data_IF_939887005657
#
_entry.id   IF_939887005657
#
_cell.length_a   1.000
_cell.length_b   1.000
_cell.length_c   1.000
_cell.angle_alpha   90.00
_cell.angle_beta   90.00
_cell.angle_gamma   90.00
#
_symmetry.space_group_name_H-M   'P 1'
#
loop_
_entity.id
_entity.type
_entity.pdbx_description
1 polymer ?
#
# COMPACT_ATOMS: atom_id res chain seq x y z
N UNK A 1 12.69 7.17 21.77
CA UNK A 1 11.22 6.69 20.99
C UNK A 1 11.33 7.90 19.84
N UNK A 2 11.16 8.91 19.96
CA UNK A 2 11.41 9.74 19.08
C UNK A 2 12.01 9.06 17.54
N UNK A 3 13.34 9.08 17.89
CA UNK A 3 14.71 8.77 17.00
C UNK A 3 14.22 8.01 16.50
N UNK A 4 13.34 6.69 16.92
CA UNK A 4 12.76 5.37 15.94
C UNK A 4 12.20 6.03 15.47
N UNK A 5 10.76 6.41 15.47
CA UNK A 5 9.79 7.05 14.76
C UNK A 5 10.24 7.45 13.39
N UNK A 6 11.22 8.71 13.53
CA UNK A 6 11.56 9.46 12.93
C UNK A 6 12.51 8.56 11.60
N UNK A 7 13.14 7.63 12.22
CA UNK A 7 14.28 6.76 11.02
C UNK A 7 12.95 5.79 10.85
N UNK A 8 11.99 5.28 11.25
CA UNK A 8 10.88 4.29 10.40
C UNK A 8 9.83 5.08 9.14
N UNK A 9 10.00 6.58 9.70
CA UNK A 9 9.38 7.17 8.57
C UNK A 9 10.34 7.61 7.48
N UNK A 10 11.17 7.86 8.04
CA UNK A 10 12.59 8.23 6.84
C UNK A 10 12.67 7.25 6.19
N UNK A 11 12.64 5.80 6.06
CA UNK A 11 12.77 3.92 5.87
C UNK A 11 12.13 4.36 4.36
N UNK A 12 10.74 4.78 4.70
CA UNK A 12 9.63 4.90 3.56
C UNK A 12 10.19 6.04 2.43
N UNK A 13 10.75 7.21 2.77
CA UNK A 13 10.97 8.38 2.09
C UNK A 13 12.55 7.95 1.39
N UNK A 14 13.10 7.02 2.48
CA UNK A 14 13.97 6.26 1.43
C UNK A 14 14.15 5.65 0.27
N UNK A 15 12.83 4.38 0.48
CA UNK A 15 12.43 3.46 -0.41
C UNK A 15 12.31 4.33 -1.74
N UNK A 16 11.42 5.14 -1.58
CA UNK A 16 11.07 6.20 -2.87
C UNK A 16 12.16 6.77 -3.34
N UNK A 17 12.50 7.55 -2.88
CA UNK A 17 14.38 8.16 -3.22
C UNK A 17 14.97 7.28 -3.87
N UNK A 18 15.10 6.26 -3.49
CA UNK A 18 16.39 5.07 -4.16
C UNK A 18 15.29 4.71 -5.74
N UNK A 19 14.18 4.20 -5.44
CA UNK A 19 14.12 4.07 -6.86
C UNK A 19 14.03 5.36 -7.98
N UNK A 20 13.35 5.99 -7.34
CA UNK A 20 13.58 7.66 -8.33
C UNK A 20 15.40 7.58 -8.55
N UNK A 21 16.11 8.10 -8.00
CA UNK A 21 17.36 8.06 -7.97
C UNK A 21 17.93 6.91 -9.20
N UNK A 22 17.16 5.59 -8.98
CA UNK A 22 17.72 4.59 -9.86
C UNK A 22 17.29 4.74 -11.15
N UNK A 23 16.08 5.23 -11.71
CA UNK A 23 15.21 5.81 -12.74
C UNK A 23 16.58 6.66 -13.24
N UNK A 24 16.75 8.02 -12.66
CA UNK A 24 17.25 9.20 -12.84
C UNK A 24 19.07 9.00 -13.53
N UNK A 25 19.09 7.45 -13.13
CA UNK A 25 20.93 7.32 -13.31
C UNK A 25 20.72 6.28 -14.16
N UNK A 26 19.43 5.62 -14.67
CA UNK A 26 19.49 4.38 -15.95
C UNK A 26 18.82 4.79 -17.14
N UNK A 27 17.81 6.04 -17.07
CA UNK A 27 16.75 6.66 -17.73
C UNK A 27 17.03 7.84 -18.27
N UNK A 28 16.37 8.40 -19.43
CA UNK A 28 17.15 9.55 -20.14
C UNK A 28 16.03 10.60 -19.08
N UNK A 29 16.04 11.79 -19.31
CA UNK A 29 15.46 12.72 -18.51
C UNK A 29 14.33 12.73 -18.84
N UNK A 30 13.21 12.46 -19.90
CA UNK A 30 12.18 12.09 -20.29
C UNK A 30 11.43 11.54 -19.46
N UNK A 31 11.99 9.69 -19.83
CA UNK A 31 11.62 8.75 -18.89
C UNK A 31 11.30 9.06 -17.27
N UNK A 32 12.44 9.62 -16.60
CA UNK A 32 12.68 10.55 -15.38
C UNK A 32 11.46 11.45 -15.53
N UNK A 33 11.00 12.22 -15.92
CA UNK A 33 10.09 13.48 -15.94
C UNK A 33 8.82 12.44 -15.86
N UNK A 34 8.12 11.14 -16.68
CA UNK A 34 6.84 10.43 -16.92
C UNK A 34 6.97 10.28 -14.89
N UNK A 35 7.97 9.18 -14.91
CA UNK A 35 8.17 8.32 -13.80
C UNK A 35 8.16 9.19 -12.50
N UNK A 36 8.59 10.34 -12.66
CA UNK A 36 8.48 11.62 -11.12
C UNK A 36 7.21 12.29 -11.05
N UNK A 37 6.24 12.16 -12.08
CA UNK A 37 5.04 12.96 -12.58
C UNK A 37 3.84 11.74 -11.68
N UNK A 38 4.01 10.86 -12.45
CA UNK A 38 3.62 9.21 -12.21
C UNK A 38 3.68 9.11 -10.27
N UNK A 39 4.72 9.16 -10.18
CA UNK A 39 5.21 8.87 -8.54
C UNK A 39 4.50 10.23 -7.43
N UNK A 40 4.68 11.44 -8.41
CA UNK A 40 4.47 12.57 -7.64
C UNK A 40 2.25 12.61 -7.18
N UNK A 41 1.96 11.65 -7.99
CA UNK A 41 0.21 11.87 -8.25
C UNK A 41 0.22 10.95 -7.53
N UNK A 42 0.63 9.39 -7.41
CA UNK A 42 0.39 8.58 -6.39
C UNK A 42 0.85 9.16 -4.62
N UNK A 43 1.60 9.81 -4.75
CA UNK A 43 1.94 10.50 -3.35
C UNK A 43 1.34 11.55 -2.93
N UNK A 44 0.60 12.04 -3.96
CA UNK A 44 -0.94 12.32 -3.41
C UNK A 44 -2.23 12.02 -3.13
N UNK A 45 -2.40 10.71 -3.55
CA UNK A 45 -3.67 9.40 -3.26
C UNK A 45 -2.50 9.40 -1.82
N UNK A 46 -1.90 8.79 -1.67
CA UNK A 46 -1.37 8.87 -0.55
C UNK A 46 -1.27 9.67 1.17
N UNK A 47 -0.84 10.33 0.68
CA UNK A 47 -1.15 11.80 1.87
C UNK A 47 -2.61 11.78 1.95
N UNK A 48 -3.34 11.87 0.81
CA UNK A 48 -4.53 12.20 1.19
C UNK A 48 -5.43 10.72 2.05
N UNK A 49 -5.00 9.77 1.87
CA UNK A 49 -5.90 8.06 2.56
C UNK A 49 -5.18 8.16 3.91
N UNK A 50 -3.76 8.69 4.24
CA UNK A 50 -2.82 8.90 5.12
C UNK A 50 -3.28 9.89 6.30
N UNK A 51 -3.98 10.67 5.93
CA UNK A 51 -4.38 11.83 6.58
C UNK A 51 -5.56 11.55 7.27
N UNK A 52 -6.56 10.71 6.52
CA UNK A 52 -7.57 9.98 7.14
C UNK A 52 -7.74 9.04 8.16
N UNK A 53 -6.35 8.45 7.91
CA UNK A 53 -5.67 7.58 9.62
C UNK A 53 -5.09 8.58 10.22
N UNK A 54 -4.43 9.32 9.84
CA UNK A 54 -3.92 9.93 11.12
C UNK A 54 -4.61 10.53 12.16
N UNK A 55 -6.47 10.50 11.94
CA UNK A 55 -7.27 11.28 13.20
C UNK A 55 -7.33 10.23 13.57
N UNK A 56 -7.29 8.87 13.14
CA UNK A 56 -7.74 7.46 14.25
C UNK A 56 -7.01 7.22 14.87
N UNK A 57 -5.47 7.29 14.62
CA UNK A 57 -4.02 6.45 14.71
C UNK A 57 -3.74 6.52 15.86
N UNK A 58 -4.17 7.82 16.73
CA UNK A 58 -3.61 7.68 18.24
C UNK A 58 -4.25 6.81 19.36
N UNK A 59 -5.78 6.80 18.71
CA UNK A 59 -7.23 5.85 19.37
C UNK A 59 -6.93 4.62 19.24
N UNK A 60 -6.34 3.94 17.74
CA UNK A 60 -6.01 2.69 17.35
C UNK A 60 -4.95 2.39 18.64
N UNK A 61 -3.64 2.95 18.74
CA UNK A 61 -2.54 2.88 19.26
C UNK A 61 -2.79 2.49 20.72
N UNK A 62 -3.79 3.44 21.60
CA UNK A 62 -3.88 3.55 22.63
C UNK A 62 -4.50 1.90 23.37
N UNK A 63 -5.78 2.07 22.53
CA UNK A 63 -6.30 0.47 22.82
C UNK A 63 -5.76 -0.68 22.04
N UNK A 64 -5.03 -1.00 21.17
CA UNK A 64 -4.18 -2.04 21.35
C UNK A 64 -3.01 -2.47 22.05
N UNK A 65 -2.67 -0.79 22.86
CA UNK A 65 -2.00 -1.07 24.19
C UNK A 65 -2.39 -1.88 25.24
N UNK A 66 -3.72 -1.67 25.39
CA UNK A 66 -4.57 -2.28 26.50
C UNK A 66 -5.63 -3.47 26.08
N UNK A 67 -5.14 -4.17 24.76
CA UNK A 67 -6.11 -5.68 24.52
C UNK A 67 -4.80 -6.35 25.00
N UNK A 68 -5.66 -7.43 25.11
CA UNK A 68 -5.07 -8.73 25.06
C UNK A 68 -4.76 -9.41 23.81
N UNK A 69 -4.05 -10.42 23.15
CA UNK A 69 -3.74 -10.60 22.00
C UNK A 69 -4.35 -10.82 21.29
N UNK A 70 -5.97 -11.77 21.86
CA UNK A 70 -6.93 -12.32 20.76
C UNK A 70 -8.04 -11.27 20.25
N UNK A 71 -8.07 -10.19 21.78
CA UNK A 71 -8.76 -9.32 21.07
C UNK A 71 -7.87 -8.05 20.08
N UNK A 72 -6.20 -7.61 20.50
CA UNK A 72 -5.55 -7.09 19.66
C UNK A 72 -6.00 -7.49 17.90
N UNK A 73 -5.56 -8.86 17.77
CA UNK A 73 -6.39 -9.28 16.58
C UNK A 73 -7.47 -9.65 15.86
N UNK A 74 -8.12 -9.49 16.57
CA UNK A 74 -9.36 -9.31 16.19
C UNK A 74 -9.66 -7.73 15.60
N UNK A 75 -9.14 -6.80 16.71
CA UNK A 75 -9.38 -5.62 16.14
C UNK A 75 -8.35 -5.23 14.88
N UNK A 76 -7.07 -5.45 14.63
CA UNK A 76 -6.49 -5.58 13.95
C UNK A 76 -7.17 -5.89 12.80
N UNK A 77 -8.17 -7.11 12.47
CA UNK A 77 -8.45 -7.22 11.22
C UNK A 77 -10.21 -6.75 10.99
N UNK A 78 -10.64 -5.99 11.92
CA UNK A 78 -11.48 -5.14 11.90
C UNK A 78 -10.94 -3.59 10.95
N UNK A 79 -9.82 -3.13 11.94
CA UNK A 79 -9.42 -2.23 11.17
C UNK A 79 -9.01 -2.05 9.93
N UNK A 80 -7.95 -3.35 9.30
CA UNK A 80 -7.58 -3.33 8.39
C UNK A 80 -8.42 -3.88 6.95
N UNK A 81 -9.60 -4.45 7.82
CA UNK A 81 -10.49 -4.78 6.98
C UNK A 81 -11.24 -2.95 6.28
N UNK A 82 -11.30 -1.97 6.95
CA UNK A 82 -12.34 -0.82 6.62
C UNK A 82 -11.12 0.11 5.80
N UNK A 83 -10.22 -0.07 6.19
CA UNK A 83 -8.95 0.54 5.59
C UNK A 83 -8.39 0.29 4.58
N UNK A 84 -8.45 -1.30 4.35
CA UNK A 84 -7.77 -1.65 3.00
C UNK A 84 -9.38 -1.50 1.91
N UNK A 85 -10.69 -1.91 2.50
CA UNK A 85 -11.97 -1.03 1.11
C UNK A 85 -11.40 0.31 0.85
N UNK A 86 -11.24 1.25 1.51
CA UNK A 86 -11.03 2.44 1.48
C UNK A 86 -9.87 2.46 0.31
N UNK A 87 -8.59 2.27 0.91
CA UNK A 87 -7.58 2.03 0.00
C UNK A 87 -7.46 2.00 -1.68
N UNK A 88 -8.72 0.04 -1.60
CA UNK A 88 -9.14 -0.41 -2.70
C UNK A 88 -9.83 0.29 -3.50
N UNK A 89 -10.84 1.65 -3.16
CA UNK A 89 -11.49 2.25 -3.70
C UNK A 89 -10.79 3.42 -4.39
N UNK A 90 -9.95 3.91 -3.18
CA UNK A 90 -9.44 5.02 -3.99
C UNK A 90 -8.22 4.64 -4.87
N UNK A 91 -7.94 3.71 -4.79
CA UNK A 91 -7.30 3.21 -5.84
C UNK A 91 -7.68 2.63 -6.80
N UNK A 92 -8.76 2.57 -7.24
CA UNK A 92 -9.61 2.38 -8.58
C UNK A 92 -9.98 3.90 -9.28
N UNK A 93 -10.12 4.35 -7.99
CA UNK A 93 -10.93 5.48 -8.49
C UNK A 93 -9.74 6.45 -9.41
N UNK A 94 -8.66 6.19 -8.86
CA UNK A 94 -7.14 6.95 -9.36
C UNK A 94 -6.67 6.38 -10.87
N UNK A 95 -7.12 5.08 -11.06
CA UNK A 95 -6.91 4.81 -12.79
C UNK A 95 -7.91 5.21 -13.55
N UNK A 96 -9.11 5.82 -13.60
CA UNK A 96 -9.45 6.38 -14.02
C UNK A 96 -8.90 7.92 -13.99
N UNK A 97 -8.04 8.57 -13.15
CA UNK A 97 -7.52 9.68 -13.07
C UNK A 97 -5.98 9.32 -13.95
N UNK A 98 -5.78 8.22 -13.91
CA UNK A 98 -4.46 8.04 -15.14
C UNK A 98 -4.49 8.02 -16.47
N UNK A 99 -6.49 7.54 -16.65
CA UNK A 99 -7.20 7.28 -17.76
C UNK A 99 -7.12 8.79 -18.46
N UNK A 100 -7.81 9.64 -17.86
CA UNK A 100 -8.01 10.79 -18.07
C UNK A 100 -6.77 11.56 -18.47
N UNK A 101 -5.57 11.44 -17.48
CA UNK A 101 -4.32 12.07 -17.58
C UNK A 101 -3.89 11.55 -19.31
N UNK A 102 -3.31 10.05 -19.61
CA UNK A 102 -3.24 9.55 -20.54
C UNK A 102 -3.39 10.21 -22.35
N UNK A 103 -4.69 10.77 -22.07
CA UNK A 103 -5.75 11.49 -22.85
C UNK A 103 -5.05 12.83 -23.09
N UNK A 104 -4.75 13.59 -22.19
CA UNK A 104 -4.51 14.87 -21.89
C UNK A 104 -3.08 14.97 -22.13
N UNK A 105 -2.28 14.02 -22.06
CA UNK A 105 -0.68 14.01 -22.01
C UNK A 105 -0.37 12.90 -23.28
N UNK A 106 -0.26 12.96 -24.26
CA UNK A 106 -0.57 11.99 -25.01
C UNK A 106 0.71 11.48 -25.25
N UNK A 107 2.00 12.48 -25.15
CA UNK A 107 3.24 12.06 -25.57
C UNK A 107 3.84 11.01 -24.21
N UNK A 108 3.59 11.34 -22.93
CA UNK A 108 3.61 10.18 -21.75
C UNK A 108 2.85 9.02 -21.56
N UNK A 109 1.81 9.13 -23.05
CA UNK A 109 0.30 7.89 -22.55
C UNK A 109 0.88 6.29 -22.37
N UNK A 110 1.63 5.98 -22.80
CA UNK A 110 2.55 4.87 -22.95
C UNK A 110 3.01 4.32 -21.21
N UNK A 111 3.59 5.28 -20.94
CA UNK A 111 4.12 5.17 -19.36
C UNK A 111 3.44 5.28 -18.57
N UNK A 112 2.38 6.73 -18.66
CA UNK A 112 1.58 6.48 -17.88
C UNK A 112 0.45 5.62 -17.22
N UNK A 113 0.32 4.95 -18.50
CA UNK A 113 -0.76 3.58 -18.26
C UNK A 113 -0.06 2.01 -17.57
N UNK A 114 1.53 2.00 -18.02
CA UNK A 114 2.02 1.49 -17.24
C UNK A 114 2.50 1.30 -16.19
N UNK A 115 3.27 2.51 -15.99
CA UNK A 115 3.79 2.77 -14.78
C UNK A 115 2.62 3.12 -13.53
N UNK A 116 1.97 3.61 -13.76
CA UNK A 116 0.62 3.96 -12.74
C UNK A 116 0.30 2.77 -11.95
N UNK A 117 -0.30 1.99 -12.30
CA UNK A 117 -0.79 0.70 -11.82
C UNK A 117 0.26 0.11 -11.48
N UNK A 118 1.61 -0.20 -11.95
CA UNK A 118 2.49 -1.08 -11.10
C UNK A 118 3.01 0.14 -9.87
N UNK A 119 3.26 1.01 -9.41
CA UNK A 119 3.14 1.90 -8.19
C UNK A 119 2.51 1.91 -7.36
N UNK A 120 0.97 2.14 -8.13
CA UNK A 120 -0.06 1.83 -6.87
C UNK A 120 -0.49 0.66 -6.24
N UNK A 121 -0.03 -0.74 -7.01
CA UNK A 121 -0.13 -2.20 -6.56
C UNK A 121 0.89 -2.10 -5.45
N UNK A 122 2.36 -1.39 -5.39
CA UNK A 122 2.76 -1.41 -4.51
C UNK A 122 1.94 -0.81 -3.29
N UNK A 123 1.67 0.37 -3.36
CA UNK A 123 0.65 0.95 -2.39
C UNK A 123 -0.47 0.50 -1.81
N UNK A 124 -1.35 -0.21 -2.59
CA UNK A 124 -2.26 -1.32 -1.74
C UNK A 124 -1.46 -2.54 -1.15
N UNK A 125 -0.49 -3.57 -1.83
CA UNK A 125 -0.05 -4.23 -0.86
C UNK A 125 0.62 -3.30 0.12
N UNK A 126 1.23 -2.30 0.34
CA UNK A 126 2.11 -1.51 1.52
C UNK A 126 0.72 -1.22 2.80
N UNK A 127 -0.22 -0.71 2.10
CA UNK A 127 -1.59 -0.52 3.25
C UNK A 127 -2.27 -1.55 3.90
N UNK A 128 -1.48 -3.10 3.27
CA UNK A 128 -2.09 -4.13 4.12
C UNK A 128 -1.53 -4.37 5.14
N UNK A 129 -0.76 -3.68 5.97
CA UNK A 129 0.57 -3.27 7.08
C UNK A 129 -0.29 -2.94 7.79
N UNK A 130 -0.87 -1.65 7.21
CA UNK A 130 -1.64 -0.62 8.55
C UNK A 130 -2.25 -1.34 10.15
N UNK A 131 -2.62 -2.08 10.41
CA UNK A 131 -3.15 -2.86 11.80
C UNK A 131 -1.99 -3.35 12.14
N UNK A 132 -1.28 -4.04 11.60
CA UNK A 132 0.08 -5.26 11.92
C UNK A 132 1.30 -3.69 12.52
N UNK A 133 1.37 -2.89 11.59
CA UNK A 133 2.65 -1.96 12.45
C UNK A 133 1.74 -1.17 13.24
N UNK A 134 0.60 -0.80 13.47
CA UNK A 134 0.17 -0.22 14.83
C UNK A 134 0.62 -1.25 15.96
N UNK A 135 0.20 -2.48 15.54
CA UNK A 135 0.46 -3.34 16.62
C UNK A 135 1.42 -3.58 17.20
N UNK A 136 2.59 -3.24 16.52
CA UNK A 136 3.85 -3.65 16.96
C UNK A 136 4.55 -2.61 17.26
N UNK A 137 3.92 -0.92 17.35
CA UNK A 137 4.23 0.43 17.61
C UNK A 137 3.84 0.28 18.99
N UNK A 138 2.15 0.06 19.24
CA UNK A 138 1.62 -0.36 20.85
C UNK A 138 2.72 -0.90 21.62
N UNK A 139 3.38 -2.11 21.10
CA UNK A 139 4.16 -3.28 21.45
C UNK A 139 5.64 -2.76 22.03
N UNK A 140 5.83 -1.54 21.27
CA UNK A 140 7.39 -0.74 21.84
C UNK A 140 8.47 -1.68 21.40
N UNK A 141 7.37 -2.28 19.79
CA UNK A 141 8.64 -2.88 18.82
C UNK A 141 9.12 -2.16 17.84
N UNK A 142 9.28 -0.85 17.50
CA UNK A 142 9.37 0.35 16.46
C UNK A 142 10.64 0.07 15.81
N UNK A 143 11.55 -0.50 16.54
CA UNK A 143 12.98 -0.92 16.07
C UNK A 143 12.70 -1.84 15.10
N UNK A 144 12.15 -2.98 15.31
CA UNK A 144 11.68 -4.12 13.89
C UNK A 144 11.51 -3.72 12.95
N UNK A 145 10.31 -2.24 12.76
CA UNK A 145 9.74 -1.79 11.69
C UNK A 145 11.01 -0.85 10.62
N UNK A 146 11.61 -0.47 11.86
CA UNK A 146 13.25 -0.05 11.14
C UNK A 146 13.89 -0.79 10.80
N UNK A 147 14.07 -1.59 11.28
CA UNK A 147 15.29 -2.76 10.06
C UNK A 147 14.44 -2.86 9.40
N UNK A 148 12.80 -3.84 8.98
CA UNK A 148 12.09 -4.30 8.15
C UNK A 148 12.40 -2.97 6.75
N UNK A 149 12.23 -2.00 7.05
CA UNK A 149 12.12 -0.51 6.16
C UNK A 149 13.45 -0.43 5.63
N UNK A 150 14.41 -0.34 6.37
CA UNK A 150 16.24 -0.55 5.99
C UNK A 150 16.36 -1.69 5.11
N UNK A 151 15.57 -2.65 4.95
CA UNK A 151 16.02 -4.05 4.45
C UNK A 151 15.47 -4.02 3.00
N UNK A 152 14.30 -3.10 3.23
CA UNK A 152 13.61 -3.17 2.10
C UNK A 152 14.25 -2.11 1.15
N UNK A 153 14.55 -0.89 1.77
CA UNK A 153 15.00 0.05 0.72
C UNK A 153 16.75 -0.58 0.26
N UNK A 154 17.18 -1.63 1.08
CA UNK A 154 18.44 -2.08 0.36
C UNK A 154 18.19 -3.24 -0.80
N UNK A 155 16.73 -4.35 -0.46
CA UNK A 155 16.40 -4.84 -1.57
C UNK A 155 16.21 -3.82 -2.80
N UNK A 156 15.66 -2.56 -2.90
CA UNK A 156 15.04 -1.45 -4.07
C UNK A 156 16.18 -1.01 -4.40
N UNK A 157 17.37 -1.42 -3.79
CA UNK A 157 18.69 -0.64 -4.04
C UNK A 157 19.37 -1.96 -5.21
N UNK A 158 19.52 -3.08 -4.79
CA UNK A 158 19.69 -4.42 -5.12
C UNK A 158 19.39 -4.43 -6.51
N UNK A 159 17.92 -4.85 -6.23
CA UNK A 159 17.41 -5.42 -7.38
C UNK A 159 16.84 -4.36 -8.48
N UNK A 160 16.91 -3.07 -8.50
CA UNK A 160 16.44 -1.83 -8.87
C UNK A 160 18.42 -1.31 -9.73
N UNK A 161 19.18 -1.91 -9.47
CA UNK A 161 20.42 -2.14 -9.78
C UNK A 161 20.73 -2.80 -11.18
N UNK A 162 20.41 -4.16 -10.69
CA UNK A 162 20.08 -5.54 -11.36
C UNK A 162 19.01 -5.18 -12.47
N UNK A 163 17.73 -4.68 -11.95
CA UNK A 163 17.01 -4.35 -13.63
C UNK A 163 17.16 -3.31 -14.38
N UNK A 164 17.99 -2.12 -13.73
CA UNK A 164 19.26 -1.22 -14.72
C UNK A 164 19.83 -2.05 -15.84
N UNK A 165 21.06 -2.49 -15.36
CA UNK A 165 22.31 -2.90 -15.84
C UNK A 165 21.66 -4.28 -16.52
N UNK A 166 20.44 -5.15 -16.44
CA UNK A 166 20.10 -6.33 -16.83
C UNK A 166 19.28 -6.17 -18.31
N UNK A 167 18.29 -5.55 -17.40
CA UNK A 167 16.72 -5.46 -18.11
C UNK A 167 16.77 -3.83 -19.02
N UNK A 168 17.43 -2.88 -18.81
CA UNK A 168 17.42 -1.64 -19.42
C UNK A 168 15.69 -1.21 -19.34
N UNK A 169 14.82 -1.76 -18.39
CA UNK A 169 13.30 -1.38 -18.59
C UNK A 169 13.08 -0.53 -17.63
N UNK A 170 12.27 1.00 -17.90
CA UNK A 170 11.93 1.37 -17.03
C UNK A 170 11.12 0.78 -16.35
N UNK A 171 9.94 -0.18 -17.02
CA UNK A 171 8.66 -0.69 -16.45
C UNK A 171 9.36 -1.92 -15.09
N UNK A 172 10.72 -2.76 -15.86
CA UNK A 172 11.02 -3.62 -14.75
C UNK A 172 11.69 -2.86 -13.82
N UNK A 173 12.56 -2.06 -13.78
CA UNK A 173 12.27 -0.88 -12.46
C UNK A 173 11.08 -0.55 -11.69
N UNK A 174 10.48 -0.28 -12.35
CA UNK A 174 8.95 0.04 -11.66
C UNK A 174 8.54 -1.09 -10.63
N UNK A 175 8.42 -2.23 -11.05
CA UNK A 175 8.33 -3.26 -10.59
C UNK A 175 9.58 -3.52 -9.23
N UNK A 176 9.92 -2.66 -9.16
CA UNK A 176 11.29 -3.06 -7.60
C UNK A 176 9.83 -2.84 -6.86
N UNK A 177 9.71 -1.81 -7.06
CA UNK A 177 8.68 -0.93 -6.10
C UNK A 177 7.86 -1.62 -4.99
N UNK A 178 7.12 -2.32 -6.20
CA UNK A 178 5.77 -3.48 -5.20
C UNK A 178 6.39 -5.00 -4.94
N UNK A 179 7.54 -5.00 -5.27
CA UNK A 179 8.17 -6.32 -4.81
C UNK A 179 9.03 -6.14 -3.41
N UNK A 180 9.87 -4.76 -3.50
CA UNK A 180 10.77 -4.64 -1.61
C UNK A 180 8.65 -3.98 -0.92
N UNK A 181 7.55 -3.47 -1.59
CA UNK A 181 6.54 -3.57 -0.51
C UNK A 181 6.37 -4.33 -0.02
N UNK A 182 6.32 -5.26 -0.59
CA UNK A 182 5.56 -6.95 -0.59
C UNK A 182 6.34 -7.72 0.59
N UNK A 183 8.28 -7.88 0.62
CA UNK A 183 9.14 -8.10 1.84
C UNK A 183 8.26 -7.44 2.69
N UNK A 184 8.29 -5.72 2.73
CA UNK A 184 8.40 -5.20 4.08
C UNK A 184 6.63 -5.85 4.57
N UNK A 185 5.79 -5.91 3.89
CA UNK A 185 4.37 -6.00 4.36
C UNK A 185 4.63 -7.58 4.69
N UNK A 186 5.52 -8.44 4.04
CA UNK A 186 5.77 -9.79 4.32
C UNK A 186 6.16 -9.94 6.32
N UNK A 187 7.76 -9.15 6.10
CA UNK A 187 7.97 -8.88 7.69
C UNK A 187 7.54 -8.70 8.77
N UNK A 188 6.86 -7.66 8.24
CA UNK A 188 5.47 -6.25 9.43
C UNK A 188 4.78 -7.52 9.88
N UNK A 189 4.00 -8.10 8.83
CA UNK A 189 2.78 -9.50 9.63
C UNK A 189 3.44 -10.41 9.78
N UNK A 190 4.16 -10.97 9.70
CA UNK A 190 4.77 -12.36 10.32
C UNK A 190 4.98 -11.88 11.75
N UNK A 191 6.14 -10.79 12.07
CA UNK A 191 6.39 -10.31 13.26
C UNK A 191 5.46 -10.03 14.37
N UNK A 192 4.63 -9.35 13.54
CA UNK A 192 2.80 -9.13 14.30
C UNK A 192 2.59 -10.42 14.63
N UNK A 193 2.18 -11.22 14.40
CA UNK A 193 1.63 -12.58 13.92
C UNK A 193 2.11 -13.35 15.40
N UNK A 194 3.97 -13.24 15.06
CA UNK A 194 4.40 -14.00 15.97
C UNK A 194 4.27 -13.39 17.57
N UNK A 195 4.31 -11.94 17.54
CA UNK A 195 3.98 -11.37 18.74
C UNK A 195 2.38 -11.40 19.52
N UNK A 196 1.52 -11.63 18.67
CA UNK A 196 0.42 -12.22 19.39
C UNK A 196 0.21 -13.70 19.10
N UNK A 197 1.32 -14.37 19.36
CA UNK A 197 1.48 -15.84 19.22
C UNK A 197 0.57 -16.66 18.56
N UNK A 198 0.04 -15.98 17.68
CA UNK A 198 -0.98 -16.76 16.28
C UNK A 198 0.63 -17.16 15.45
N UNK A 199 -0.37 -17.96 14.39
CA UNK A 199 0.66 -19.00 13.20
C UNK A 199 1.65 -17.97 11.92
N UNK A 200 2.32 -18.11 12.59
CA UNK A 200 3.23 -16.76 11.43
C UNK A 200 4.07 -17.98 10.48
N UNK A 201 3.49 -19.01 10.10
CA UNK A 201 4.04 -19.83 9.01
C UNK A 201 4.18 -18.80 7.54
N UNK A 202 5.01 -19.02 6.77
CA UNK A 202 4.62 -18.24 5.46
C UNK A 202 3.60 -18.60 4.97
N UNK A 203 2.96 -19.80 5.01
CA UNK A 203 1.78 -19.66 3.88
C UNK A 203 0.63 -19.08 5.01
N UNK A 204 0.44 -18.61 5.81
CA UNK A 204 -0.45 -18.55 7.06
C UNK A 204 -0.25 -16.86 7.09
N UNK A 205 0.83 -16.20 6.54
CA UNK A 205 1.25 -14.47 6.53
C UNK A 205 1.14 -14.38 5.10
N UNK A 206 1.37 -15.38 4.22
CA UNK A 206 0.60 -15.24 2.31
C UNK A 206 -1.17 -14.97 2.58
N UNK A 207 -1.33 -15.46 2.94
CA UNK A 207 -3.16 -15.94 3.26
C UNK A 207 -3.72 -15.16 3.97
N UNK A 208 -2.73 -13.93 4.89
CA UNK A 208 -3.27 -12.84 5.64
C UNK A 208 -2.81 -11.90 4.69
N UNK A 209 -1.97 -11.14 4.35
CA UNK A 209 -1.98 -10.61 3.17
C UNK A 209 -2.88 -10.71 1.81
N UNK A 210 -2.54 -11.98 1.65
CA UNK A 210 -3.59 -12.47 0.41
C UNK A 210 -5.14 -12.76 0.14
N UNK A 211 -5.50 -12.46 1.00
CA UNK A 211 -6.98 -12.65 1.04
C UNK A 211 -7.81 -12.32 -0.22
N UNK A 212 -8.68 -13.34 -1.22
CA UNK A 212 -9.19 -12.80 -2.42
C UNK A 212 -9.62 -11.54 -2.38
N UNK A 213 -10.12 -10.68 -1.67
CA UNK A 213 -11.46 -9.55 -1.51
C UNK A 213 -9.99 -8.42 -1.16
N UNK A 214 -9.16 -9.07 -0.85
CA UNK A 214 -8.43 -7.66 -1.02
C UNK A 214 -7.44 -7.76 -2.23
N UNK A 215 -7.27 -8.98 -3.09
CA UNK A 215 -6.22 -8.80 -3.83
C UNK A 215 -7.38 -8.36 -5.42
N UNK A 216 -8.54 -8.43 -5.65
CA UNK A 216 -8.84 -8.11 -6.25
C UNK A 216 -8.87 -7.27 -7.35
N UNK A 217 -8.51 -5.92 -6.62
CA UNK A 217 -8.07 -4.36 -6.92
C UNK A 217 -6.53 -4.91 -7.52
N UNK A 218 -5.51 -5.11 -7.23
CA UNK A 218 -4.68 -5.19 -7.27
C UNK A 218 -4.46 -6.19 -8.54
N UNK A 219 -5.61 -7.13 -9.01
CA UNK A 219 -5.50 -8.05 -10.39
C UNK A 219 -5.94 -7.59 -11.48
N UNK A 220 -7.14 -6.36 -11.01
CA UNK A 220 -7.61 -5.05 -12.18
C UNK A 220 -6.50 -4.31 -12.43
N UNK A 221 -5.64 -4.10 -11.44
CA UNK A 221 -4.43 -2.54 -12.01
C UNK A 221 -3.68 -3.49 -12.85
N UNK A 222 -3.04 -4.65 -12.44
CA UNK A 222 -2.22 -5.81 -13.89
C UNK A 222 -3.20 -5.78 -15.01
N UNK A 223 -4.50 -6.64 -14.77
CA UNK A 223 -5.25 -6.59 -16.11
C UNK A 223 -5.25 -4.93 -17.07
N UNK A 224 -5.38 -3.87 -16.43
CA UNK A 224 -5.29 -2.73 -16.71
C UNK A 224 -4.09 -2.67 -17.40
N UNK A 225 -2.92 -2.68 -16.91
CA UNK A 225 -1.53 -2.33 -17.59
C UNK A 225 -1.35 -3.47 -18.59
N UNK A 226 -2.33 -4.45 -18.56
CA UNK A 226 -1.89 -5.26 -20.28
C UNK A 226 -2.76 -4.89 -21.08
N UNK A 227 -3.92 -4.35 -20.63
CA UNK A 227 -4.94 -4.06 -21.88
C UNK A 227 -5.40 -2.89 -22.14
N UNK A 228 -4.35 -2.00 -22.15
CA UNK A 228 -4.12 -0.58 -22.92
C UNK A 228 -4.73 -0.50 -23.81
N UNK A 229 -5.72 0.86 -23.32
CA UNK A 229 -7.31 1.79 -24.05
C UNK A 229 -8.43 0.97 -24.03
N UNK A 230 -8.37 0.35 -22.88
CA UNK A 230 -10.10 -0.30 -22.81
C UNK A 230 -10.93 -0.04 -21.45
N UNK A 231 -10.51 1.15 -21.38
CA UNK A 231 -11.17 2.04 -19.83
C UNK A 231 -12.78 1.02 -19.75
N UNK A 232 -13.47 0.70 -20.16
CA UNK A 232 -14.52 -0.11 -20.34
C UNK A 232 -14.39 -1.37 -19.18
N UNK A 233 -13.52 -2.10 -19.67
CA UNK A 233 -12.49 -3.17 -18.37
C UNK A 233 -12.67 -3.04 -17.01
N UNK A 234 -12.08 -1.63 -17.13
CA UNK A 234 -11.93 -0.79 -15.57
C UNK A 234 -13.29 -0.45 -15.17
N UNK A 235 -14.69 -0.40 -15.70
CA UNK A 235 -15.44 0.32 -15.15
C UNK A 235 -16.14 -1.18 -14.92
N UNK A 236 -16.03 -2.46 -15.90
CA UNK A 236 -16.65 -3.91 -15.25
C UNK A 236 -15.95 -4.53 -14.18
N UNK A 237 -14.69 -3.82 -13.67
CA UNK A 237 -13.93 -4.27 -12.62
C UNK A 237 -14.01 -3.69 -11.32
N UNK A 238 -14.91 -2.21 -11.30
CA UNK A 238 -14.94 -1.95 -10.65
C UNK A 238 -16.66 -2.07 -9.79
N UNK A 239 -17.69 -2.33 -11.13
CA UNK A 239 -18.57 -3.07 -11.06
C UNK A 239 -18.64 -4.24 -10.30
N UNK A 240 -17.61 -4.92 -10.62
CA UNK A 240 -17.70 -6.77 -10.00
C UNK A 240 -16.98 -6.45 -8.40
N UNK A 241 -15.63 -5.62 -8.43
CA UNK A 241 -15.48 -5.20 -7.18
C UNK A 241 -16.25 -4.64 -5.81
N UNK A 242 -17.23 -3.57 -6.38
CA UNK A 242 -18.11 -3.20 -5.55
C UNK A 242 -19.60 -4.24 -5.19
N UNK A 243 -20.11 -5.12 -6.00
CA UNK A 243 -20.77 -6.10 -6.02
C UNK A 243 -19.88 -6.99 -5.08
N UNK A 244 -18.96 -7.55 -5.47
CA UNK A 244 -18.27 -8.59 -4.01
C UNK A 244 -18.27 -8.03 -2.79
N UNK A 245 -18.08 -6.63 -2.96
CA UNK A 245 -17.60 -6.06 -1.41
C UNK A 245 -19.17 -5.15 -0.74
N UNK A 246 -20.07 -5.19 -1.55
CA UNK A 246 -21.36 -4.35 -1.06
C UNK A 246 -21.70 -4.46 0.33
N UNK A 247 -21.85 -5.88 0.61
CA UNK A 247 -21.89 -5.56 2.42
C UNK A 247 -20.67 -5.15 3.33
N UNK A 248 -19.44 -5.30 2.81
CA UNK A 248 -18.42 -4.65 3.73
C UNK A 248 -18.38 -4.05 3.69
N UNK A 249 -18.23 -3.16 2.25
CA UNK A 249 -18.58 -1.59 2.38
C UNK A 249 -19.46 -0.64 2.90
N UNK A 250 -20.79 -1.31 3.09
CA UNK A 250 -22.26 -0.54 3.90
C UNK A 250 -21.94 -1.00 5.37
N UNK A 251 -20.92 -1.73 5.55
CA UNK A 251 -20.38 -2.47 7.41
C UNK A 251 -19.70 -1.21 7.37
N UNK A 252 -18.32 -0.83 6.58
CA UNK A 252 -17.12 -0.07 6.97
C UNK A 252 -17.62 0.93 6.59
N UNK A 253 -18.79 1.87 5.97
CA UNK A 253 -19.27 3.07 5.78
C UNK A 253 -19.79 3.17 6.89
N UNK A 254 -21.02 2.53 7.91
CA UNK A 254 -21.92 2.73 8.73
C UNK A 254 -20.63 3.13 9.98
N UNK A 255 -19.69 1.88 10.12
CA UNK A 255 -18.70 2.11 11.01
C UNK A 255 -18.23 3.13 10.93
N UNK A 256 -17.53 3.65 9.77
CA UNK A 256 -16.67 4.97 9.45
C UNK A 256 -17.78 6.21 10.09
N UNK A 257 -18.90 6.29 9.75
CA UNK A 257 -20.00 7.36 10.12
C UNK A 257 -20.13 7.08 11.56
N UNK A 258 -20.15 6.20 12.45
CA UNK A 258 -20.15 6.58 13.28
C UNK A 258 -18.84 6.47 14.28
N UNK A 259 -17.58 6.24 13.98
CA UNK A 259 -16.30 6.80 14.99
C UNK A 259 -16.22 8.02 14.34
N UNK A 260 -16.63 8.61 13.35
CA UNK A 260 -17.09 10.40 13.33
C UNK A 260 -17.66 10.67 14.01
N UNK A 261 -18.70 10.34 14.12
CA UNK A 261 -20.16 10.95 15.04
C UNK A 261 -20.19 10.92 16.29
N UNK A 262 -19.67 9.76 17.03
CA UNK A 262 -19.58 8.78 18.12
C UNK A 262 -18.30 8.97 18.89
N UNK A 263 -17.77 10.29 19.21
CA UNK A 263 -16.43 10.40 20.13
C UNK A 263 -15.96 8.64 21.14
N UNK A 264 -17.26 8.11 21.43
CA UNK A 264 -16.81 7.10 22.40
C UNK A 264 -17.06 6.01 21.48
N UNK A 265 -17.24 5.68 20.42
CA UNK A 265 -17.81 4.34 19.57
C UNK A 265 -16.38 3.60 19.98
N UNK A 266 -15.31 4.20 19.71
CA UNK A 266 -14.13 3.16 19.59
C UNK A 266 -13.87 2.42 21.02
N UNK A 267 -14.57 2.81 22.19
CA UNK A 267 -14.41 2.35 23.45
C UNK A 267 -15.82 1.17 23.25
N UNK A 268 -16.06 0.49 22.52
CA UNK A 268 -16.96 -0.64 22.78
C UNK A 268 -16.49 -1.59 21.96
#
# INVERSE_FOLDING_TARGET
RGITLLLYNLSFYLLTLVASSLVSSYFSLEEFGCYSFVNTLIHGIIMACGAFLFIFYPKILNRLYSCDEDKAYELISRIRGVYILFIDLVSLLSIFVAVVLSYLLPQYRNDITIIFPILILGQIIMSSTTGHSAYLLSKKKEFRLVVFGFESVVLTLVLGILCGEYFNSLYALSLVVPISSLFYTFMTTRESLATMNKNHAIADVLKEIFALKKWFPCVLVLIYAFVINQWHVILIGVGIYLFINYKNLRISIKEGVRIISDRNSLLV
#
